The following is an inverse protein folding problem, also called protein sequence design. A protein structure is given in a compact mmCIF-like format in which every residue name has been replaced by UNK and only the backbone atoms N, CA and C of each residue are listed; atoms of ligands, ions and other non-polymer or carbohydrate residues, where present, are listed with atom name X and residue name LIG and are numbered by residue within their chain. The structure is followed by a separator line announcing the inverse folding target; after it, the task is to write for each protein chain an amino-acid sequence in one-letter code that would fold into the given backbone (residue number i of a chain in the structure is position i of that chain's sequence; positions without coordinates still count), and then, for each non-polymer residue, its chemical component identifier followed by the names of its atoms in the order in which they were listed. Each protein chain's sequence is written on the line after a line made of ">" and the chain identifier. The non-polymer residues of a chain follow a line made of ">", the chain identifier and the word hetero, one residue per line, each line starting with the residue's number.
data_IF_658904453677
#
_entry.id   IF_658904453677
#
_cell.length_a   1.000
_cell.length_b   1.000
_cell.length_c   1.000
_cell.angle_alpha   90.00
_cell.angle_beta   90.00
_cell.angle_gamma   90.00
#
_symmetry.space_group_name_H-M   'P 1'
#
loop_
_entity.id
_entity.type
_entity.pdbx_description
1 polymer ?
#
# COMPACT_ATOMS: atom_id res chain seq x y z
N UNK A 1 28.65 -71.14 -15.39
CA UNK A 1 28.10 -70.65 -16.57
C UNK A 1 27.44 -69.70 -16.36
N UNK A 2 27.90 -68.48 -17.58
CA UNK A 2 27.56 -67.18 -17.54
C UNK A 2 26.04 -66.91 -17.10
N UNK A 3 26.01 -65.13 -16.86
CA UNK A 3 25.21 -64.32 -17.39
C UNK A 3 23.61 -64.47 -16.44
N UNK A 4 23.53 -63.18 -16.04
CA UNK A 4 23.54 -61.58 -16.37
C UNK A 4 22.24 -60.94 -15.57
N UNK A 5 23.07 -60.01 -14.97
CA UNK A 5 22.35 -58.48 -14.78
C UNK A 5 20.60 -58.28 -14.57
N UNK A 6 20.13 -57.31 -13.67
CA UNK A 6 19.55 -56.27 -14.06
C UNK A 6 17.73 -56.53 -13.31
N UNK A 7 17.44 -56.12 -12.18
CA UNK A 7 16.43 -54.88 -12.62
C UNK A 7 16.02 -54.88 -11.02
N UNK A 8 16.08 -53.49 -10.62
CA UNK A 8 15.23 -51.96 -10.32
C UNK A 8 14.09 -52.20 -9.13
N UNK A 9 14.62 -51.76 -8.02
CA UNK A 9 14.17 -50.41 -7.50
C UNK A 9 12.36 -50.95 -7.40
N UNK A 10 12.29 -51.25 -6.36
CA UNK A 10 10.93 -50.91 -5.18
C UNK A 10 10.91 -50.51 -4.00
N UNK A 11 11.78 -49.36 -3.82
CA UNK A 11 11.46 -48.76 -2.43
C UNK A 11 11.34 -47.14 -2.37
N UNK A 12 9.92 -46.69 -2.93
CA UNK A 12 9.88 -45.57 -3.12
C UNK A 12 8.54 -45.78 -2.93
N UNK A 13 7.50 -46.88 -2.10
CA UNK A 13 5.88 -46.64 -1.79
C UNK A 13 5.85 -45.98 -0.76
N UNK A 14 6.44 -44.75 -0.03
CA UNK A 14 5.79 -43.87 0.94
C UNK A 14 5.66 -42.34 0.33
N UNK A 15 6.16 -41.97 -0.89
CA UNK A 15 5.66 -40.41 -0.96
C UNK A 15 4.05 -40.35 -1.16
N UNK A 16 3.29 -39.58 -0.57
CA UNK A 16 1.95 -39.09 -0.47
C UNK A 16 1.74 -38.64 -1.62
N UNK A 17 1.30 -39.62 -2.64
CA UNK A 17 -0.14 -38.89 -3.48
C UNK A 17 -0.63 -37.69 -2.55
N UNK A 18 -0.10 -36.51 -2.67
CA UNK A 18 -0.74 -35.35 -2.48
C UNK A 18 -1.01 -34.89 -3.84
N UNK A 19 -3.16 -34.94 -3.41
CA UNK A 19 -3.70 -34.83 -5.41
C UNK A 19 -2.66 -33.41 -5.25
N UNK A 20 -2.28 -33.05 -6.42
CA UNK A 20 -1.93 -31.86 -6.65
C UNK A 20 -3.49 -30.82 -7.77
N UNK A 21 -4.29 -30.67 -6.87
CA UNK A 21 -5.06 -29.92 -7.10
C UNK A 21 -4.04 -28.44 -7.16
N UNK A 22 -3.86 -28.36 -8.38
CA UNK A 22 -3.67 -27.13 -8.59
C UNK A 22 -5.46 -26.55 -8.37
N UNK A 23 -4.96 -25.60 -7.27
CA UNK A 23 -5.78 -24.99 -6.81
C UNK A 23 -5.93 -23.68 -8.20
N UNK A 24 -6.08 -23.99 -9.34
CA UNK A 24 -6.75 -22.76 -10.24
C UNK A 24 -8.15 -22.35 -9.08
N UNK A 25 -7.25 -21.43 -8.82
CA UNK A 25 -8.55 -20.28 -7.88
C UNK A 25 -9.58 -20.17 -9.31
N UNK A 26 -10.68 -20.91 -8.50
CA UNK A 26 -11.67 -20.69 -9.92
C UNK A 26 -11.76 -19.38 -10.35
N UNK A 27 -11.33 -18.94 -11.31
CA UNK A 27 -11.60 -17.50 -12.21
C UNK A 27 -13.05 -16.98 -12.16
N UNK A 28 -13.45 -16.99 -11.25
CA UNK A 28 -14.87 -16.79 -10.81
C UNK A 28 -15.97 -15.73 -11.95
N UNK A 29 -15.67 -15.66 -12.82
CA UNK A 29 -16.84 -14.91 -13.37
C UNK A 29 -18.05 -14.80 -12.94
N UNK A 30 -17.57 -13.75 -11.68
CA UNK A 30 -18.51 -13.13 -11.18
C UNK A 30 -18.00 -11.74 -11.47
N UNK A 31 -19.30 -10.96 -11.86
CA UNK A 31 -19.22 -9.04 -12.16
C UNK A 31 -18.86 -8.63 -10.93
N UNK A 32 -17.82 -8.88 -9.91
CA UNK A 32 -17.64 -7.86 -8.73
C UNK A 32 -17.19 -6.52 -9.61
N UNK A 33 -17.79 -5.79 -9.67
CA UNK A 33 -17.02 -4.30 -9.84
C UNK A 33 -16.66 -3.85 -8.01
N UNK A 34 -15.54 -4.37 -8.22
CA UNK A 34 -14.76 -3.88 -6.67
C UNK A 34 -14.44 -2.58 -6.61
N UNK A 35 -15.51 -1.57 -6.60
CA UNK A 35 -15.32 -0.34 -7.08
C UNK A 35 -14.75 0.07 -6.11
N UNK A 36 -13.79 0.99 -5.96
CA UNK A 36 -12.92 1.78 -4.59
C UNK A 36 -14.37 3.11 -5.02
N UNK A 37 -15.33 3.57 -4.08
CA UNK A 37 -16.04 4.23 -4.56
C UNK A 37 -16.97 4.61 -2.99
N UNK A 38 -17.07 6.32 -2.77
CA UNK A 38 -17.37 6.77 -1.78
C UNK A 38 -17.01 7.42 -0.25
N UNK A 39 -16.74 7.71 0.95
CA UNK A 39 -16.49 8.24 1.57
C UNK A 39 -15.44 7.12 2.55
N UNK A 40 -14.48 7.30 3.15
CA UNK A 40 -13.50 6.33 4.05
C UNK A 40 -12.97 7.46 5.19
N UNK A 41 -12.85 7.05 6.36
CA UNK A 41 -12.02 7.66 7.28
C UNK A 41 -10.96 6.60 7.61
N UNK A 42 -9.81 7.06 7.38
CA UNK A 42 -8.92 6.55 7.80
C UNK A 42 -7.69 6.61 9.15
N UNK A 43 -7.03 5.57 9.13
CA UNK A 43 -5.30 6.04 10.13
C UNK A 43 -4.38 5.42 9.60
N UNK A 44 -3.23 6.07 9.16
CA UNK A 44 -1.81 5.68 8.86
C UNK A 44 -0.78 5.74 9.65
N UNK A 45 0.05 5.06 9.92
CA UNK A 45 1.34 5.22 10.60
C UNK A 45 2.24 4.76 9.68
N UNK A 46 3.56 6.18 9.31
CA UNK A 46 4.11 6.30 8.24
C UNK A 46 5.76 6.33 8.48
N UNK A 47 6.33 5.79 8.09
CA UNK A 47 7.73 5.86 8.81
C UNK A 47 8.80 6.50 7.37
N UNK A 48 9.47 7.20 7.51
CA UNK A 48 10.20 7.68 6.26
C UNK A 48 11.50 8.06 7.08
N UNK A 49 12.39 7.67 5.78
CA UNK A 49 14.08 7.51 6.22
C UNK A 49 14.38 8.73 5.42
N UNK A 50 15.10 9.39 5.88
CA UNK A 50 15.61 11.05 5.22
C UNK A 50 16.80 10.27 3.83
N UNK A 51 16.88 10.11 2.57
CA UNK A 51 17.86 9.40 2.14
C UNK A 51 19.18 10.30 2.29
N UNK A 52 19.53 11.59 2.84
CA UNK A 52 20.71 12.01 2.73
C UNK A 52 21.18 11.91 3.63
N UNK A 53 20.31 12.07 4.72
CA UNK A 53 21.30 11.60 7.09
C UNK A 53 21.00 10.92 6.90
N UNK A 54 19.81 9.73 6.59
CA UNK A 54 19.87 8.53 7.06
C UNK A 54 18.49 8.49 8.11
N UNK A 55 17.94 9.84 9.14
CA UNK A 55 17.32 10.38 9.88
C UNK A 55 16.51 9.87 9.62
N UNK A 56 15.28 9.30 10.56
CA UNK A 56 14.13 8.33 10.83
C UNK A 56 12.85 9.74 11.22
N UNK A 57 12.19 9.65 10.77
CA UNK A 57 10.60 10.97 11.10
C UNK A 57 9.25 9.76 11.18
N UNK A 58 8.77 9.51 12.35
CA UNK A 58 7.56 8.67 12.22
C UNK A 58 5.70 9.87 11.91
N UNK A 59 5.48 9.21 11.04
CA UNK A 59 3.79 10.51 11.16
C UNK A 59 3.03 9.31 11.39
N UNK A 60 1.76 9.89 12.70
CA UNK A 60 0.72 9.35 12.69
C UNK A 60 -0.17 10.27 12.04
N UNK A 61 -1.35 9.91 11.48
CA UNK A 61 -1.90 10.53 10.20
C UNK A 61 -3.62 9.70 10.38
N UNK A 62 -4.22 10.90 10.68
CA UNK A 62 -5.93 10.47 10.45
C UNK A 62 -6.48 11.46 9.16
N UNK A 63 -7.76 10.53 8.56
CA UNK A 63 -7.66 11.51 7.44
C UNK A 63 -8.65 10.97 6.82
N UNK A 64 -9.59 11.48 5.85
CA UNK A 64 -11.04 11.14 4.76
C UNK A 64 -10.48 11.34 3.46
N UNK A 65 -10.62 9.53 2.79
CA UNK A 65 -10.54 9.62 1.16
C UNK A 65 -12.09 9.74 0.99
N UNK A 66 -12.47 10.45 0.03
CA UNK A 66 -13.60 10.25 -1.29
C UNK A 66 -12.88 9.83 -2.66
N UNK A 67 -13.59 8.31 -2.70
CA UNK A 67 -12.85 7.78 -4.27
C UNK A 67 -14.33 8.09 -4.96
N UNK A 68 -14.73 8.10 -6.06
CA UNK A 68 -15.14 8.36 -7.56
C UNK A 68 -15.64 7.20 -7.76
N UNK A 69 -15.22 5.83 -7.89
CA UNK A 69 -15.62 4.77 -8.37
C UNK A 69 -14.99 4.62 -9.86
N UNK A 70 -14.27 5.59 -10.36
CA UNK A 70 -13.38 6.00 -11.53
C UNK A 70 -12.18 6.02 -11.86
N UNK A 71 -11.45 6.15 -10.48
CA UNK A 71 -10.00 5.89 -10.64
C UNK A 71 -9.52 7.05 -9.89
N UNK A 72 -10.20 8.30 -9.81
CA UNK A 72 -10.03 9.71 -9.23
C UNK A 72 -10.21 9.80 -7.53
N UNK A 73 -9.46 10.43 -6.22
CA UNK A 73 -9.98 10.13 -4.91
C UNK A 73 -9.40 11.75 -4.99
N UNK A 74 -10.19 11.94 -3.83
CA UNK A 74 -10.03 13.14 -3.22
C UNK A 74 -9.52 12.99 -1.25
N UNK A 75 -8.17 13.26 -0.68
CA UNK A 75 -7.87 13.38 0.41
C UNK A 75 -8.18 14.31 1.33
N UNK A 76 -8.08 14.41 2.56
CA UNK A 76 -7.48 15.22 3.11
C UNK A 76 -7.34 14.41 4.33
N UNK A 77 -6.28 15.17 5.17
CA UNK A 77 -5.72 14.17 6.40
C UNK A 77 -4.77 15.37 7.12
N UNK A 78 -4.81 14.69 8.57
CA UNK A 78 -3.99 15.67 9.54
C UNK A 78 -3.06 14.57 10.05
N UNK A 79 -2.21 15.59 11.02
CA UNK A 79 -1.33 14.14 11.77
C UNK A 79 -0.10 15.18 12.08
N UNK A 80 0.93 14.10 12.83
CA UNK A 80 1.51 14.57 13.79
C UNK A 80 3.14 13.95 13.33
N UNK A 81 4.21 15.02 13.05
CA UNK A 81 5.36 14.40 12.52
C UNK A 81 6.15 14.24 14.11
N UNK A 82 6.60 13.30 14.44
CA UNK A 82 7.89 12.65 15.58
C UNK A 82 9.06 12.97 14.64
N UNK A 83 9.98 13.18 15.15
CA UNK A 83 11.75 13.42 14.76
C UNK A 83 12.25 12.75 16.22
N UNK A 84 13.38 12.44 16.09
CA UNK A 84 14.21 11.84 17.37
C UNK A 84 14.27 13.29 17.73
N UNK A 85 14.13 12.79 19.17
CA UNK A 85 13.97 14.06 20.36
C UNK A 85 12.74 14.49 20.64
N UNK A 86 12.97 15.84 21.44
CA UNK A 86 11.71 15.58 21.83
C UNK A 86 10.13 16.89 21.27
N UNK A 87 10.90 17.17 19.73
CA UNK A 87 9.89 17.76 18.75
C UNK A 87 9.13 16.74 17.91
N UNK A 88 7.84 17.35 18.56
CA UNK A 88 6.86 17.06 17.20
C UNK A 88 5.89 18.27 16.34
N UNK A 89 6.01 18.18 15.24
CA UNK A 89 4.80 18.94 14.41
C UNK A 89 3.90 18.38 14.07
N UNK A 90 2.90 19.32 14.40
CA UNK A 90 1.24 19.03 13.67
C UNK A 90 1.64 19.43 12.00
N UNK A 91 0.75 18.87 11.70
CA UNK A 91 0.44 19.18 9.51
C UNK A 91 -0.91 18.51 9.16
N UNK A 92 -1.51 19.78 8.17
CA UNK A 92 -2.40 19.39 7.38
C UNK A 92 -2.02 19.39 5.99
N UNK A 93 -2.63 17.76 5.28
CA UNK A 93 -2.69 18.28 3.62
C UNK A 93 -3.71 17.96 3.08
N UNK A 94 -3.66 18.15 1.87
CA UNK A 94 -4.70 17.58 0.76
C UNK A 94 -4.26 17.10 -0.14
N UNK A 95 -4.91 15.89 -1.28
CA UNK A 95 -3.80 15.22 -1.98
C UNK A 95 -5.25 15.16 -3.30
N UNK A 96 -4.88 14.89 -4.42
CA UNK A 96 -5.51 14.20 -5.70
C UNK A 96 -5.00 13.19 -5.84
N UNK A 97 -5.45 12.05 -5.89
CA UNK A 97 -4.92 10.81 -6.50
C UNK A 97 -5.36 10.19 -7.52
N UNK A 98 -4.76 9.09 -8.29
CA UNK A 98 -5.23 8.42 -9.10
C UNK A 98 -5.18 7.00 -8.34
N UNK A 99 -6.30 6.17 -8.88
CA UNK A 99 -5.74 4.81 -8.59
C UNK A 99 -6.69 3.95 -9.37
N UNK A 100 -6.04 2.77 -9.19
CA UNK A 100 -6.64 1.43 -10.19
C UNK A 100 -6.70 0.35 -9.53
N UNK A 101 -7.74 -0.24 -9.80
CA UNK A 101 -8.60 -1.64 -8.99
C UNK A 101 -8.26 -3.02 -9.82
N UNK A 102 -7.80 -3.70 -9.16
CA UNK A 102 -7.54 -5.28 -9.73
C UNK A 102 -8.99 -6.06 -9.45
N UNK A 103 -9.02 -6.69 -10.13
CA UNK A 103 -10.35 -8.03 -9.83
C UNK A 103 -10.26 -8.48 -8.76
N UNK A 104 -9.15 -9.22 -8.20
CA UNK A 104 -8.84 -9.47 -7.14
C UNK A 104 -8.89 -8.61 -5.54
N UNK A 105 -9.40 -7.48 -5.77
CA UNK A 105 -10.03 -6.29 -4.56
C UNK A 105 -8.34 -5.30 -4.48
N UNK A 106 -7.47 -6.23 -4.80
CA UNK A 106 -6.31 -5.34 -4.82
C UNK A 106 -6.16 -3.95 -5.55
N UNK A 107 -5.50 -2.56 -5.08
CA UNK A 107 -5.67 -1.55 -5.97
C UNK A 107 -3.88 -1.06 -5.51
N UNK A 108 -3.43 -0.18 -6.87
CA UNK A 108 -2.73 1.29 -6.80
C UNK A 108 -3.38 2.26 -6.78
N UNK A 109 -2.60 3.39 -5.58
CA UNK A 109 -2.92 4.56 -5.88
C UNK A 109 -1.59 5.74 -5.87
N UNK A 110 -1.81 6.70 -6.67
CA UNK A 110 -0.39 7.67 -5.94
C UNK A 110 -1.16 9.33 -6.37
N UNK A 111 -0.46 9.94 -6.35
CA UNK A 111 -0.73 11.29 -6.26
C UNK A 111 0.39 12.74 -5.62
N UNK A 112 -0.28 13.53 -5.66
CA UNK A 112 0.53 14.78 -5.24
C UNK A 112 0.04 15.09 -4.18
N UNK A 113 0.53 15.18 -2.13
CA UNK A 113 0.05 15.75 -1.70
C UNK A 113 0.44 17.14 -1.83
N UNK A 114 -0.67 18.24 -0.90
CA UNK A 114 0.03 19.72 -0.55
C UNK A 114 -0.15 19.79 0.54
N UNK A 115 0.83 20.89 1.69
CA UNK A 115 0.52 21.48 3.04
C UNK A 115 -1.19 22.11 2.63
N UNK A 116 -1.91 22.20 3.48
CA UNK A 116 -2.70 23.29 3.37
C UNK A 116 -2.09 24.80 3.16
N UNK A 117 -1.50 25.10 4.22
CA UNK A 117 -0.48 26.35 4.39
C UNK A 117 0.48 26.48 3.41
N UNK A 118 0.38 25.74 2.15
CA UNK A 118 1.07 25.82 1.15
C UNK A 118 2.83 25.74 1.62
N UNK A 119 3.13 24.96 2.90
CA UNK A 119 4.97 25.09 3.03
C UNK A 119 5.44 24.53 2.45
N UNK A 120 4.87 22.95 1.63
CA UNK A 120 5.59 22.30 0.91
C UNK A 120 4.50 21.43 0.28
N UNK A 121 5.33 20.72 -0.50
CA UNK A 121 4.38 19.90 -1.62
C UNK A 121 5.39 18.32 -1.84
N UNK A 122 4.43 17.51 -2.00
CA UNK A 122 4.83 16.02 -1.75
C UNK A 122 4.82 15.29 -2.58
N UNK A 123 5.46 15.06 -3.21
CA UNK A 123 5.27 13.80 -5.14
C UNK A 123 6.08 12.30 -4.57
N UNK A 124 5.41 11.49 -5.62
CA UNK A 124 6.14 10.44 -5.39
C UNK A 124 5.58 9.40 -4.40
N UNK A 125 4.62 9.84 -3.32
CA UNK A 125 3.71 9.33 -2.93
C UNK A 125 2.64 7.97 -3.68
N UNK A 126 2.86 7.35 -2.98
CA UNK A 126 2.35 5.75 -3.35
C UNK A 126 1.87 4.47 -2.59
N UNK A 127 0.76 4.39 -2.58
CA UNK A 127 0.25 3.77 -1.06
C UNK A 127 -0.52 1.82 -2.64
N UNK A 128 -0.06 1.30 -1.71
CA UNK A 128 -0.66 -0.09 -2.19
C UNK A 128 -1.96 -0.54 -1.37
N UNK A 129 -3.25 -1.47 -1.58
CA UNK A 129 -4.09 -1.83 -0.77
C UNK A 129 -4.85 -2.75 -1.65
N UNK A 130 -6.28 -3.07 -0.39
CA UNK A 130 -6.63 -4.01 -0.36
C UNK A 130 -8.21 -3.80 0.07
N UNK A 131 -9.13 -4.04 -0.76
CA UNK A 131 -10.24 -3.72 -0.19
C UNK A 131 -11.21 -5.21 0.17
N UNK A 132 -11.88 -5.53 1.15
CA UNK A 132 -12.27 -6.18 2.07
C UNK A 132 -13.49 -6.85 1.19
N UNK A 133 -14.04 -7.95 1.07
CA UNK A 133 -14.88 -8.62 0.03
C UNK A 133 -16.40 -7.28 -0.10
N UNK A 134 -16.51 -6.91 1.27
CA UNK A 134 -18.16 -5.99 2.07
C UNK A 134 -17.53 -4.52 1.08
N UNK A 135 -16.38 -4.26 0.48
CA UNK A 135 -15.91 -2.93 0.00
C UNK A 135 -16.31 -1.75 1.26
N UNK A 136 -16.06 -2.25 2.92
CA UNK A 136 -16.37 -1.73 3.78
C UNK A 136 -15.20 -0.69 4.47
N UNK A 137 -14.51 -1.67 4.12
CA UNK A 137 -12.90 -1.93 4.74
C UNK A 137 -11.33 -1.71 3.90
N UNK A 138 -10.87 -0.74 3.79
CA UNK A 138 -9.51 -0.84 2.90
C UNK A 138 -8.05 -0.61 3.79
N UNK A 139 -7.30 -1.73 3.39
CA UNK A 139 -6.17 -1.56 4.13
C UNK A 139 -5.05 -0.97 2.75
N UNK A 140 -4.59 0.06 4.27
CA UNK A 140 -3.19 0.84 3.12
C UNK A 140 -1.66 0.54 3.62
N UNK A 141 -0.95 -0.03 2.23
CA UNK A 141 0.21 0.40 2.94
C UNK A 141 1.28 0.68 1.40
N UNK A 142 2.88 1.41 2.28
CA UNK A 142 3.01 2.16 1.12
C UNK A 142 3.35 0.89 -0.02
N UNK A 143 3.97 1.28 -1.52
CA UNK A 143 4.59 0.50 -2.04
C UNK A 143 5.88 -0.54 -1.65
N UNK A 144 5.72 -1.98 -1.76
CA UNK A 144 6.96 -2.56 -2.06
C UNK A 144 7.59 -3.05 -2.87
N UNK A 145 9.14 -2.80 -2.93
CA UNK A 145 9.72 -1.59 -2.34
C UNK A 145 9.35 -0.28 -2.35
N UNK A 146 10.04 0.22 -0.80
CA UNK A 146 9.63 1.80 -0.95
C UNK A 146 10.36 2.93 -2.27
N UNK A 147 9.01 3.33 -2.41
CA UNK A 147 9.75 3.89 -3.52
C UNK A 147 10.04 5.25 -2.94
N UNK A 148 10.47 6.05 -3.86
CA UNK A 148 11.25 7.68 -3.43
C UNK A 148 9.96 8.57 -3.23
N UNK A 149 9.91 9.48 -1.97
CA UNK A 149 9.11 10.73 -2.35
C UNK A 149 9.67 11.86 -2.10
N UNK A 150 9.17 12.92 -2.51
CA UNK A 150 10.32 14.37 -2.87
C UNK A 150 9.44 15.05 -2.24
N UNK A 151 10.10 15.96 -0.92
CA UNK A 151 9.12 17.02 -0.46
C UNK A 151 9.71 18.14 -0.99
N UNK A 152 9.32 19.17 -2.06
CA UNK A 152 9.80 20.46 -2.45
C UNK A 152 9.20 22.01 -1.25
N UNK A 153 10.10 22.37 -0.42
CA UNK A 153 9.60 23.54 0.58
C UNK A 153 9.69 24.72 -0.77
N UNK A 154 8.71 25.94 -0.30
CA UNK A 154 9.48 27.19 -0.89
C UNK A 154 10.68 27.81 -0.67
N UNK A 155 11.53 27.84 -1.27
CA UNK A 155 12.75 29.01 -0.61
C UNK A 155 14.22 28.04 -0.15
N UNK A 156 14.01 26.73 0.23
CA UNK A 156 14.45 25.32 0.66
C UNK A 156 14.90 24.73 0.49
N UNK A 157 14.73 24.62 -0.93
CA UNK A 157 14.75 23.33 -2.09
C UNK A 157 14.24 21.66 -1.67
N UNK A 158 15.03 20.80 -2.53
CA UNK A 158 14.02 19.61 -2.46
C UNK A 158 15.04 18.64 -1.63
N UNK A 159 13.85 17.80 -0.62
CA UNK A 159 14.08 16.68 0.08
C UNK A 159 13.85 15.27 -0.05
N UNK A 160 14.80 14.37 -0.07
CA UNK A 160 14.18 13.05 -0.54
C UNK A 160 13.90 12.14 0.44
N UNK A 161 13.28 11.54 0.25
CA UNK A 161 12.86 10.54 1.57
C UNK A 161 12.58 8.49 1.06
N UNK A 162 12.90 7.90 1.83
CA UNK A 162 11.90 6.47 1.46
C UNK A 162 11.11 6.13 2.22
N UNK A 163 9.88 5.69 2.42
CA UNK A 163 9.23 5.63 3.39
C UNK A 163 7.63 4.84 3.44
N UNK A 164 7.77 3.50 4.37
CA UNK A 164 6.81 2.85 4.86
C UNK A 164 5.61 3.28 5.45
N UNK A 165 4.49 2.51 4.99
CA UNK A 165 3.63 3.30 5.48
C UNK A 165 2.35 2.29 5.76
N UNK A 166 1.55 1.98 6.77
CA UNK A 166 0.28 1.12 6.88
C UNK A 166 -0.72 1.94 7.31
N UNK A 167 -1.93 1.43 7.22
CA UNK A 167 -2.88 1.48 7.62
C UNK A 167 -4.48 1.14 7.11
N UNK A 168 -5.24 1.69 8.23
CA UNK A 168 -6.43 0.80 7.37
C UNK A 168 -8.19 2.46 7.33
N UNK A 169 -8.42 2.65 6.32
CA UNK A 169 -10.08 3.29 6.02
C UNK A 169 -11.19 2.31 6.34
N UNK A 170 -12.09 2.53 6.86
CA UNK A 170 -13.34 2.13 6.96
C UNK A 170 -14.42 3.61 6.42
N UNK A 171 -15.25 2.67 5.38
CA UNK A 171 -16.36 3.54 4.59
C UNK A 171 -17.17 4.08 5.62
N UNK A 172 -17.59 5.34 5.62
CA UNK A 172 -18.30 5.98 6.30
C UNK A 172 -19.84 6.23 5.10
N UNK A 173 -21.11 7.02 5.73
CA UNK A 173 -21.98 7.13 5.09
C UNK A 173 -22.54 8.72 5.57
#
# INVERSE_FOLDING_TARGET
>A
MRASTCTVLALMACLAVLPTLSALAEDNRGDSTTALKGTFRFSTVKTCTDSATGSMAHFYIEGTIVYDGQGSAQLTQQGTLVVPGPISTSFEETAELTYTVKPNGSFSQEGTFRAVDRSYTLTGGKMNGHIDPDGSVVIFSAAIPPEKETVTMPGRGLSEYLCGASGTAVRIR
#
